data_IF_639490275205
#
_entry.id   IF_639490275205
#
_cell.length_a   1.000
_cell.length_b   1.000
_cell.length_c   1.000
_cell.angle_alpha   90.00
_cell.angle_beta   90.00
_cell.angle_gamma   90.00
#
_symmetry.space_group_name_H-M   'P 1'
#
loop_
_entity.id
_entity.type
_entity.pdbx_description
1 polymer ?
#
# COMPACT_ATOMS: atom_id res chain seq x y z
N UNK A 1 6.37 -21.56 13.25
CA UNK A 1 8.19 -21.45 12.99
C UNK A 1 8.33 -20.12 13.17
N UNK A 2 9.57 -19.79 13.96
CA UNK A 2 10.00 -18.30 13.81
C UNK A 2 11.53 -18.60 13.68
N UNK A 3 11.40 -17.69 12.63
CA UNK A 3 13.02 -17.32 12.49
C UNK A 3 13.50 -16.19 12.72
N UNK A 4 15.36 -16.66 13.38
CA UNK A 4 15.67 -15.12 14.14
C UNK A 4 17.06 -15.04 13.18
N UNK A 5 17.30 -13.81 13.00
CA UNK A 5 18.65 -13.29 12.41
C UNK A 5 19.79 -13.28 13.72
N UNK A 6 20.72 -13.23 12.95
CA UNK A 6 22.36 -13.28 14.14
C UNK A 6 22.48 -11.46 13.83
N UNK A 7 22.82 -11.06 14.84
CA UNK A 7 23.17 -9.33 14.89
C UNK A 7 22.11 -8.44 15.14
N UNK A 8 22.30 -6.90 15.36
CA UNK A 8 21.51 -5.96 15.57
C UNK A 8 20.50 -5.84 14.45
N UNK A 9 19.38 -4.71 14.81
CA UNK A 9 18.69 -4.85 13.94
C UNK A 9 18.84 -3.58 12.79
N UNK A 10 20.02 -2.77 12.97
CA UNK A 10 20.72 -1.97 12.40
C UNK A 10 21.18 -2.63 11.31
N UNK A 11 21.95 -3.22 12.05
CA UNK A 11 22.96 -4.60 10.93
C UNK A 11 22.24 -5.37 10.08
N UNK A 12 21.19 -5.48 10.45
CA UNK A 12 20.05 -6.35 9.10
C UNK A 12 19.57 -5.87 8.85
N UNK A 13 19.43 -4.42 8.79
CA UNK A 13 19.27 -3.11 7.58
C UNK A 13 20.09 -2.72 6.59
N UNK A 14 21.11 -2.64 7.03
CA UNK A 14 22.22 -2.46 6.43
C UNK A 14 22.67 -3.78 5.68
N UNK A 15 22.46 -4.77 6.09
CA UNK A 15 22.42 -6.08 5.31
C UNK A 15 21.38 -5.92 3.61
N UNK A 16 20.20 -5.96 4.34
CA UNK A 16 19.43 -5.69 2.93
C UNK A 16 19.43 -4.74 2.17
N UNK A 17 19.48 -3.44 2.83
CA UNK A 17 19.94 -2.56 1.76
C UNK A 17 21.64 -2.33 1.22
N UNK A 18 22.29 -3.49 1.41
CA UNK A 18 23.87 -3.75 0.62
C UNK A 18 23.19 -4.79 -0.23
N UNK A 19 22.52 -6.42 0.15
CA UNK A 19 22.23 -7.02 -1.23
C UNK A 19 20.91 -7.41 -1.10
N UNK A 20 20.19 -6.63 -0.82
CA UNK A 20 18.45 -6.90 -1.34
C UNK A 20 18.27 -6.18 -2.74
N UNK A 21 17.55 -7.27 -3.57
CA UNK A 21 17.41 -6.42 -4.73
C UNK A 21 15.85 -6.43 -4.64
N UNK A 22 15.01 -5.71 -5.65
CA UNK A 22 13.52 -5.70 -6.58
C UNK A 22 13.36 -7.02 -6.51
N UNK A 23 11.92 -7.40 -6.37
CA UNK A 23 11.55 -8.13 -7.04
C UNK A 23 11.42 -8.28 -8.43
N UNK A 24 11.58 -9.72 -8.95
CA UNK A 24 12.12 -9.36 -11.08
C UNK A 24 10.47 -10.02 -11.11
N UNK A 25 9.88 -9.30 -12.15
CA UNK A 25 9.25 -9.51 -12.84
C UNK A 25 9.73 -10.85 -14.12
N UNK A 26 8.82 -11.88 -14.32
CA UNK A 26 9.20 -12.49 -15.07
C UNK A 26 9.17 -12.20 -16.46
N UNK A 27 7.79 -10.89 -17.11
CA UNK A 27 7.89 -10.74 -18.18
C UNK A 27 8.81 -8.88 -18.41
N UNK A 28 10.31 -8.90 -17.30
CA UNK A 28 10.96 -7.69 -17.43
C UNK A 28 12.27 -8.50 -17.49
N UNK A 29 12.61 -8.92 -18.81
CA UNK A 29 13.99 -9.04 -19.11
C UNK A 29 15.23 -8.70 -17.83
N UNK A 30 15.34 -7.30 -18.28
CA UNK A 30 16.48 -6.45 -17.24
C UNK A 30 16.32 -6.62 -15.96
N UNK A 31 17.41 -6.91 -15.38
CA UNK A 31 17.66 -6.82 -13.84
C UNK A 31 17.23 -5.36 -13.37
N UNK A 32 15.79 -5.18 -12.56
CA UNK A 32 15.52 -4.29 -11.53
C UNK A 32 16.39 -3.61 -10.61
N UNK A 33 16.72 -2.36 -10.74
CA UNK A 33 17.77 -1.40 -9.89
C UNK A 33 16.35 -0.90 -9.27
N UNK A 34 16.72 -0.70 -7.72
CA UNK A 34 15.84 -0.03 -6.81
C UNK A 34 15.12 1.25 -7.09
N UNK A 35 15.62 2.10 -8.03
CA UNK A 35 15.09 3.54 -8.52
C UNK A 35 14.16 2.96 -9.80
N UNK A 36 14.19 1.62 -10.18
CA UNK A 36 12.98 1.24 -10.93
C UNK A 36 11.67 0.80 -10.55
N UNK A 37 11.91 0.57 -9.39
CA UNK A 37 10.39 0.41 -8.51
C UNK A 37 10.12 0.85 -7.18
N UNK A 38 10.95 2.13 -7.31
CA UNK A 38 10.62 3.54 -6.33
C UNK A 38 10.12 4.70 -7.03
N UNK A 39 9.00 4.36 -6.41
CA UNK A 39 7.72 5.52 -7.06
C UNK A 39 7.84 7.07 -6.30
N UNK A 40 7.47 8.30 -6.70
CA UNK A 40 8.08 9.63 -6.21
C UNK A 40 6.96 9.24 -5.14
N UNK A 41 5.88 8.73 -4.53
CA UNK A 41 5.32 9.08 -3.49
C UNK A 41 5.90 7.81 -2.39
N UNK A 42 6.63 7.44 -3.00
CA UNK A 42 7.40 5.82 -1.67
C UNK A 42 7.86 6.68 -0.47
N UNK A 43 7.68 6.24 0.14
CA UNK A 43 8.91 6.86 1.97
C UNK A 43 9.73 5.86 2.47
N UNK A 44 9.20 4.62 2.35
CA UNK A 44 9.68 3.32 3.88
C UNK A 44 9.75 1.96 2.48
N UNK A 45 11.26 1.59 2.24
CA UNK A 45 11.32 -0.19 1.77
C UNK A 45 10.46 -0.89 2.91
N UNK A 46 8.79 -0.85 2.67
CA UNK A 46 8.42 -1.34 3.89
C UNK A 46 7.44 -2.84 3.05
N UNK A 47 7.41 -2.56 1.67
CA UNK A 47 6.61 -3.33 0.65
C UNK A 47 7.67 -4.24 -0.07
N UNK A 48 6.80 -5.72 -0.42
CA UNK A 48 7.97 -6.54 -1.17
C UNK A 48 7.51 -5.97 -2.58
N UNK A 49 6.48 -5.73 -3.33
CA UNK A 49 6.33 -5.38 -4.29
C UNK A 49 6.19 -3.53 -4.22
N UNK A 50 6.64 -2.93 -5.58
CA UNK A 50 6.20 -1.82 -5.98
C UNK A 50 4.74 -1.49 -5.72
N UNK A 51 4.18 0.13 -5.48
CA UNK A 51 2.91 0.03 -5.66
C UNK A 51 2.53 0.84 -6.73
N UNK A 52 1.92 -0.21 -7.51
CA UNK A 52 2.29 0.01 -9.16
C UNK A 52 0.89 1.30 -9.62
N UNK A 53 0.24 0.87 -9.07
CA UNK A 53 -0.49 2.48 -9.37
C UNK A 53 -0.16 3.83 -9.04
N UNK A 54 0.42 3.64 -8.28
CA UNK A 54 1.47 4.99 -7.99
C UNK A 54 2.38 5.38 -9.23
N UNK A 55 2.88 4.26 -10.06
CA UNK A 55 3.22 4.73 -11.01
C UNK A 55 3.03 6.01 -12.45
N UNK A 56 1.46 5.72 -12.01
CA UNK A 56 0.82 7.31 -13.07
C UNK A 56 0.98 8.25 -12.52
N UNK A 57 1.47 8.47 -10.97
CA UNK A 57 1.12 9.92 -10.07
C UNK A 57 3.07 10.09 -10.41
N UNK A 58 3.00 11.39 -10.72
CA UNK A 58 4.20 12.00 -10.55
C UNK A 58 3.67 13.30 -9.84
N UNK A 59 4.98 14.26 -9.19
CA UNK A 59 4.64 15.85 -8.63
C UNK A 59 4.13 16.85 -9.27
N UNK A 60 3.93 16.59 -10.53
CA UNK A 60 3.01 17.62 -11.39
C UNK A 60 1.55 17.89 -11.47
N UNK A 61 1.43 16.08 -11.39
CA UNK A 61 0.35 15.78 -11.53
C UNK A 61 -0.78 15.76 -10.07
N UNK A 62 0.31 15.78 -8.84
CA UNK A 62 0.03 15.93 -7.54
C UNK A 62 -0.06 17.02 -7.15
N UNK A 63 0.29 18.09 -7.84
CA UNK A 63 0.37 19.85 -7.54
C UNK A 63 -0.93 20.08 -8.45
N UNK A 64 -0.92 19.86 -9.60
CA UNK A 64 -2.59 19.89 -10.10
C UNK A 64 -3.44 19.58 -9.61
N UNK A 65 -3.44 18.54 -9.14
CA UNK A 65 -4.52 17.93 -8.14
C UNK A 65 -4.56 19.27 -6.98
N UNK A 66 -3.80 19.15 -6.00
CA UNK A 66 -4.07 20.20 -5.01
C UNK A 66 -4.14 21.94 -5.34
N UNK A 67 -3.92 22.45 -6.33
CA UNK A 67 -4.35 23.60 -6.91
C UNK A 67 -5.58 23.41 -7.23
N UNK A 68 -6.36 22.04 -7.26
CA UNK A 68 -7.62 22.55 -7.73
C UNK A 68 -8.30 22.18 -6.96
N UNK A 69 -8.04 21.98 -5.77
CA UNK A 69 -8.90 22.01 -4.01
C UNK A 69 -8.53 20.47 -3.81
N UNK A 70 -8.14 19.35 -4.05
CA UNK A 70 -8.06 18.28 -4.36
C UNK A 70 -6.95 17.68 -3.57
N UNK A 71 -7.67 17.60 -2.34
CA UNK A 71 -6.41 16.97 -1.16
C UNK A 71 -6.41 15.57 -1.66
N UNK A 72 -4.42 15.43 -1.43
CA UNK A 72 -3.71 14.27 -1.92
C UNK A 72 -2.77 13.72 -0.16
N UNK A 73 -3.33 12.51 0.63
CA UNK A 73 -2.67 11.97 1.99
C UNK A 73 -2.39 10.55 1.31
N UNK A 74 -1.41 10.00 1.91
CA UNK A 74 -0.87 8.86 2.02
C UNK A 74 -0.76 7.86 3.48
N UNK A 75 -1.14 6.45 2.97
CA UNK A 75 -0.86 5.79 3.90
C UNK A 75 0.56 4.99 3.45
N UNK A 76 1.09 4.10 4.77
CA UNK A 76 2.36 3.57 4.35
C UNK A 76 1.87 1.74 4.60
N UNK A 77 1.72 0.38 3.57
CA UNK A 77 1.74 -0.28 3.46
C UNK A 77 2.49 -1.65 3.14
N UNK A 78 2.29 -2.25 3.68
CA UNK A 78 3.25 -3.69 3.29
C UNK A 78 3.24 -4.64 2.58
N UNK A 79 2.57 -3.93 0.96
CA UNK A 79 2.01 -4.59 0.10
C UNK A 79 2.79 -6.20 -0.02
N UNK A 80 1.91 -7.20 0.29
CA UNK A 80 2.76 -8.63 -0.19
C UNK A 80 3.09 -8.59 -1.69
N UNK A 81 3.62 -9.58 -2.40
CA UNK A 81 4.29 -10.32 -3.29
C UNK A 81 2.63 -10.91 -4.31
N UNK A 82 2.32 -10.49 -5.83
CA UNK A 82 1.12 -10.61 -6.53
C UNK A 82 1.14 -12.02 -7.17
N UNK A 83 2.57 -12.51 -6.95
CA UNK A 83 2.66 -14.13 -7.28
C UNK A 83 4.20 -14.60 -6.95
N UNK A 84 3.52 -15.68 -6.44
CA UNK A 84 5.35 -16.39 -5.78
C UNK A 84 5.76 -17.24 -6.80
N UNK A 85 5.08 -17.18 -8.12
CA UNK A 85 5.53 -18.45 -9.02
C UNK A 85 4.89 -19.94 -9.22
N UNK A 86 4.26 -20.18 -7.44
CA UNK A 86 4.18 -21.30 -6.66
C UNK A 86 2.35 -21.46 -7.13
N UNK A 87 1.83 -22.31 -7.89
CA UNK A 87 0.39 -22.13 -7.98
C UNK A 87 -0.23 -22.74 -7.07
N UNK A 88 0.03 -23.35 -5.88
CA UNK A 88 -0.73 -23.54 -4.67
C UNK A 88 -0.72 -22.22 -3.89
N UNK A 89 0.50 -21.64 -3.73
CA UNK A 89 0.63 -20.62 -2.73
C UNK A 89 0.13 -19.40 -3.16
N UNK A 90 -0.18 -19.14 -4.57
CA UNK A 90 -0.48 -17.90 -5.37
C UNK A 90 -2.59 -18.19 -4.89
N UNK A 91 -2.87 -19.49 -4.90
CA UNK A 91 -4.47 -19.00 -4.56
C UNK A 91 -4.69 -18.88 -2.96
N UNK A 92 -3.91 -18.68 -2.25
CA UNK A 92 -3.71 -18.00 -0.75
C UNK A 92 -3.37 -16.32 -0.52
N UNK A 93 -3.25 -16.03 -1.79
CA UNK A 93 -2.67 -14.13 -1.72
C UNK A 93 -3.95 -13.84 -2.15
N UNK A 94 -4.72 -12.82 -1.53
CA UNK A 94 -2.96 -12.13 -1.15
C UNK A 94 -3.12 -12.07 0.78
N UNK A 95 -1.69 -12.04 1.26
CA UNK A 95 -1.39 -12.40 2.63
C UNK A 95 -1.73 -11.46 3.47
N UNK A 96 -1.28 -11.39 4.86
CA UNK A 96 -1.85 -10.34 5.46
C UNK A 96 -1.05 -9.38 5.54
N UNK A 97 -1.62 -7.89 5.08
CA UNK A 97 -0.53 -7.06 4.73
C UNK A 97 -0.61 -5.68 6.27
N UNK A 98 0.44 -5.63 6.73
CA UNK A 98 0.52 -4.29 7.64
C UNK A 98 0.40 -3.37 7.35
N UNK A 99 0.11 -2.45 7.67
CA UNK A 99 -0.64 -0.86 7.44
C UNK A 99 -0.28 -0.05 8.37
N UNK A 100 -0.09 0.95 7.99
CA UNK A 100 -0.06 2.68 8.89
C UNK A 100 -0.72 3.32 8.73
N UNK A 101 -1.98 4.27 9.13
CA UNK A 101 -2.38 5.02 8.60
C UNK A 101 -2.43 6.60 9.62
N UNK A 102 -1.36 7.37 8.90
CA UNK A 102 -1.54 8.69 9.76
C UNK A 102 -2.95 9.22 10.56
N UNK A 103 -2.52 10.08 11.48
CA UNK A 103 -3.49 11.32 12.03
C UNK A 103 -3.94 12.02 10.90
N UNK A 104 -3.12 12.74 10.20
CA UNK A 104 -3.21 13.30 9.23
C UNK A 104 -4.49 12.89 7.93
N UNK A 105 -4.01 11.61 7.67
CA UNK A 105 -4.96 10.72 6.93
C UNK A 105 -6.08 10.20 7.03
N UNK A 106 -6.15 9.77 8.23
CA UNK A 106 -7.60 9.69 8.98
C UNK A 106 -8.59 10.96 9.37
N UNK A 107 -8.04 11.77 9.53
CA UNK A 107 -8.46 13.29 9.73
C UNK A 107 -8.78 13.49 8.10
N UNK A 108 -8.26 13.84 7.31
CA UNK A 108 -8.31 14.24 6.16
C UNK A 108 -9.42 13.39 5.16
N UNK A 109 -9.61 12.03 5.63
CA UNK A 109 -10.67 11.54 4.99
C UNK A 109 -12.16 11.43 5.87
N UNK A 110 -12.06 11.60 7.36
CA UNK A 110 -13.31 12.02 7.71
C UNK A 110 -13.84 13.36 7.81
N UNK A 111 -12.65 14.49 7.21
CA UNK A 111 -13.75 15.79 7.06
C UNK A 111 -13.93 15.38 5.55
N UNK A 112 -13.14 14.71 4.23
CA UNK A 112 -14.32 14.68 2.92
C UNK A 112 -15.16 14.22 3.09
N UNK A 113 -15.57 12.89 4.13
CA UNK A 113 -16.71 12.29 4.17
C UNK A 113 -17.81 13.03 5.08
N UNK A 114 -17.57 13.56 6.01
CA UNK A 114 -18.31 14.66 6.41
C UNK A 114 -19.14 16.03 5.60
N UNK A 115 -18.20 16.65 4.60
CA UNK A 115 -18.45 17.36 3.61
C UNK A 115 -19.11 16.78 2.29
N UNK A 116 -19.58 15.55 2.44
CA UNK A 116 -20.14 14.56 1.03
C UNK A 116 -18.95 14.30 -0.08
N UNK A 117 -17.63 14.44 0.23
CA UNK A 117 -17.18 14.43 -0.74
C UNK A 117 -16.47 13.09 -0.97
N UNK A 118 -15.53 13.16 -2.38
CA UNK A 118 -15.64 11.50 -3.12
C UNK A 118 -13.60 10.94 -2.22
N UNK A 119 -13.68 10.10 -1.55
CA UNK A 119 -12.72 9.51 -1.61
C UNK A 119 -12.29 8.44 -2.46
N UNK A 120 -10.74 9.13 -3.19
CA UNK A 120 -10.27 7.88 -4.24
C UNK A 120 -9.00 7.07 -3.74
N UNK A 121 -8.99 5.67 -3.87
CA UNK A 121 -8.14 5.19 -3.12
C UNK A 121 -7.14 4.40 -4.86
N UNK A 122 -5.89 4.94 -4.13
CA UNK A 122 -5.39 4.85 -5.46
C UNK A 122 -4.44 2.95 -5.58
N UNK A 123 -4.71 1.78 -5.74
CA UNK A 123 -4.58 0.95 -6.02
C UNK A 123 -5.37 0.01 -4.68
N UNK A 124 -4.90 -1.38 -5.02
CA UNK A 124 -6.15 -2.39 -4.58
C UNK A 124 -5.47 -2.91 -3.16
N UNK A 125 -4.08 -2.70 -2.42
CA UNK A 125 -3.75 -3.02 -1.18
C UNK A 125 -4.17 -1.38 -0.52
N UNK A 126 -4.10 -0.58 -0.72
CA UNK A 126 -4.86 1.13 -0.31
C UNK A 126 -6.61 0.82 -0.43
N UNK A 127 -7.21 -0.10 -1.32
CA UNK A 127 -8.15 -0.18 -0.68
C UNK A 127 -8.25 -1.46 0.41
N UNK A 128 -7.66 -2.51 0.41
CA UNK A 128 -7.64 -3.38 1.24
C UNK A 128 -7.42 -2.71 3.09
N UNK A 129 -6.35 -1.80 2.96
CA UNK A 129 -6.31 -1.17 4.33
C UNK A 129 -7.58 -0.37 4.52
N UNK A 130 -7.85 0.31 3.93
CA UNK A 130 -9.04 1.47 4.33
C UNK A 130 -10.33 0.73 4.79
N UNK A 131 -10.83 -0.33 4.13
CA UNK A 131 -11.67 -1.28 4.13
C UNK A 131 -11.67 -2.05 5.48
N UNK A 132 -10.65 -2.32 5.89
CA UNK A 132 -10.13 -2.94 7.27
C UNK A 132 -10.16 -2.02 8.42
N UNK A 133 -9.81 -1.14 8.09
CA UNK A 133 -9.51 0.49 9.24
C UNK A 133 -10.57 0.63 9.41
N UNK A 134 -11.89 0.74 8.47
CA UNK A 134 -13.37 0.78 8.55
C UNK A 134 -14.51 -0.27 9.36
N UNK A 135 -13.73 -1.32 8.83
CA UNK A 135 -14.68 -2.60 9.29
C UNK A 135 -15.70 -2.65 10.25
N UNK A 136 -15.88 -2.07 11.26
CA UNK A 136 -16.29 -1.71 12.75
C UNK A 136 -17.77 -1.03 12.38
N UNK A 137 -17.73 0.41 11.80
CA UNK A 137 -18.59 1.18 11.46
C UNK A 137 -18.41 2.28 10.63
N UNK A 138 -17.92 1.77 9.52
CA UNK A 138 -17.16 2.88 8.57
C UNK A 138 -16.29 3.76 8.75
N UNK A 139 -15.35 4.02 9.75
CA UNK A 139 -14.63 4.91 9.98
C UNK A 139 -13.40 4.94 10.21
N UNK A 140 -12.91 5.37 9.15
CA UNK A 140 -11.14 4.76 9.06
C UNK A 140 -10.52 5.46 10.34
N UNK A 141 -10.10 4.94 11.01
CA UNK A 141 -8.88 5.13 12.45
C UNK A 141 -7.40 5.18 12.04
N UNK A 142 -6.86 6.03 12.62
CA UNK A 142 -5.72 6.30 12.53
C UNK A 142 -5.18 4.91 13.49
N UNK A 143 -3.65 4.31 13.38
CA UNK A 143 -2.84 3.54 13.18
C UNK A 143 -2.34 2.81 12.78
N UNK A 144 -1.84 1.52 13.53
CA UNK A 144 -1.17 0.79 13.06
C UNK A 144 -1.95 -0.75 12.69
N UNK A 145 -1.93 -1.22 11.60
CA UNK A 145 -2.77 -2.89 12.02
C UNK A 145 -2.27 -3.85 10.94
N UNK A 146 -2.97 -5.10 10.43
CA UNK A 146 -2.70 -5.58 9.67
C UNK A 146 -3.90 -6.32 8.64
N UNK A 147 -4.10 -5.44 7.55
CA UNK A 147 -5.12 -5.87 6.75
C UNK A 147 -5.10 -7.76 6.51
N UNK A 148 -6.28 -7.92 6.47
CA UNK A 148 -7.15 -9.35 7.16
C UNK A 148 -8.31 -10.24 6.06
N UNK A 149 -8.68 -8.55 5.27
CA UNK A 149 -9.85 -8.84 4.85
C UNK A 149 -9.83 -9.18 3.52
N UNK A 150 -10.09 -10.08 2.76
CA UNK A 150 -10.23 -10.50 1.38
C UNK A 150 -11.50 -9.52 0.58
N UNK A 151 -11.24 -8.75 -0.23
CA UNK A 151 -12.24 -7.94 -0.98
C UNK A 151 -12.13 -8.87 -2.63
N UNK A 152 -13.75 -9.13 -2.71
CA UNK A 152 -14.89 -10.04 -3.91
C UNK A 152 -15.06 -9.27 -4.79
N UNK A 153 -15.30 -9.50 -5.65
CA UNK A 153 -16.94 -9.09 -6.66
C UNK A 153 -18.33 -9.04 -5.62
N UNK A 154 -18.34 -9.46 -4.36
CA UNK A 154 -19.52 -9.38 -3.60
C UNK A 154 -19.40 -8.34 -2.23
N UNK A 155 -18.53 -8.09 -2.23
CA UNK A 155 -17.90 -7.82 -0.83
C UNK A 155 -18.40 -5.71 -1.38
N UNK A 156 -18.96 -5.14 0.10
CA UNK A 156 -20.22 -4.30 0.22
C UNK A 156 -19.05 -3.40 1.02
N UNK A 157 -18.51 -1.93 0.28
CA UNK A 157 -17.18 -0.89 0.98
C UNK A 157 -17.69 -0.59 1.59
N UNK A 158 -17.00 -0.92 3.36
CA UNK A 158 -16.99 -0.21 4.15
C UNK A 158 -16.04 1.52 4.26
N UNK A 159 -15.22 1.29 3.42
CA UNK A 159 -14.61 2.78 3.55
C UNK A 159 -15.08 3.32 2.38
N UNK A 160 -16.12 3.43 2.07
CA UNK A 160 -16.72 3.78 1.00
C UNK A 160 -16.01 4.68 -0.30
N UNK A 161 -14.86 4.02 -0.50
CA UNK A 161 -13.54 4.48 -1.52
C UNK A 161 -14.00 3.94 -2.96
N UNK A 162 -13.63 4.99 -4.09
CA UNK A 162 -13.71 4.20 -5.00
C UNK A 162 -12.15 4.39 -5.87
N UNK A 163 -12.35 2.47 -6.14
CA UNK A 163 -10.85 2.03 -6.46
C UNK A 163 -10.47 3.03 -8.12
N UNK A 164 -8.78 3.51 -8.24
CA UNK A 164 -8.53 3.97 -9.36
C UNK A 164 -7.66 2.93 -9.89
N UNK A 165 -7.80 1.80 -10.56
CA UNK A 165 -7.09 0.54 -11.10
C UNK A 165 -7.28 0.60 -12.41
#
# INVERSE_FOLDING_TARGET
>A
MSLRFDGTPSAIWDGLARHGRPIQYAHVPMPLALWDVWTPIASLPAAFEPPSAGFALDWRSIRAMCERGIAFVTITHAAGISSTGDAELDRRLPFDEPYRIPEATAAAIWRTRAAGGRIVAVGTTVVRALEHAAAYDGVVRAGDAVATTRIGPNSRPAAATTNCC
#
